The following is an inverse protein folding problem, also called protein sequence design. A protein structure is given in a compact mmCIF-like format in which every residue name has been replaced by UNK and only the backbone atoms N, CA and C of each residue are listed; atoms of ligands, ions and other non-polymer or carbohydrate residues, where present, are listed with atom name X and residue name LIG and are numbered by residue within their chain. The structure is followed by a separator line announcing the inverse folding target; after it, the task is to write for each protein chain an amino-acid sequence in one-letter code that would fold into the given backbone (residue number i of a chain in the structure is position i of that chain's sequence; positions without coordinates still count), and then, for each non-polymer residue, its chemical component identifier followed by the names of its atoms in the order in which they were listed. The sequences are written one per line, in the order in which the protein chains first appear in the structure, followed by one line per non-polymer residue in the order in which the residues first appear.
data_IF_520365050728
#
_entry.id   IF_520365050728
#
_cell.length_a   1.000
_cell.length_b   1.000
_cell.length_c   1.000
_cell.angle_alpha   90.00
_cell.angle_beta   90.00
_cell.angle_gamma   90.00
#
_symmetry.space_group_name_H-M   'P 1'
#
loop_
_entity.id
_entity.type
_entity.pdbx_description
1 polymer ?
#
# COMPACT_ATOMS: atom_id res chain seq x y z
N UNK A 1 6.78 6.08 -11.73
CA UNK A 1 5.57 5.50 -10.72
C UNK A 1 5.23 6.32 -9.60
N UNK A 2 4.46 5.78 -8.61
CA UNK A 2 3.93 7.28 -8.20
C UNK A 2 2.99 6.29 -7.07
N UNK A 3 3.56 6.21 -5.49
CA UNK A 3 2.99 5.95 -4.20
C UNK A 3 2.67 6.23 -2.74
N UNK A 4 2.53 5.41 -1.94
CA UNK A 4 2.77 5.46 -0.30
C UNK A 4 3.30 4.62 -0.26
N UNK A 5 4.38 4.97 0.85
CA UNK A 5 4.61 3.89 1.83
C UNK A 5 3.81 3.80 3.22
N UNK A 6 3.43 3.20 3.48
CA UNK A 6 2.74 2.60 4.91
C UNK A 6 3.70 2.17 5.66
N UNK A 7 2.66 2.34 7.20
CA UNK A 7 3.68 1.46 8.15
C UNK A 7 4.95 2.02 8.21
N UNK A 8 5.73 3.25 7.90
CA UNK A 8 6.85 3.45 8.10
C UNK A 8 7.62 4.05 9.14
N UNK A 9 8.73 4.31 9.50
CA UNK A 9 9.45 5.37 10.60
C UNK A 9 10.00 6.06 9.85
N UNK A 10 10.11 6.69 8.71
CA UNK A 10 10.92 7.45 7.40
C UNK A 10 12.46 6.16 7.55
N UNK A 11 12.78 5.27 8.07
CA UNK A 11 13.82 4.34 8.14
C UNK A 11 13.59 3.13 7.07
N UNK A 12 14.21 1.78 7.86
CA UNK A 12 14.34 0.75 7.03
C UNK A 12 12.90 0.10 6.50
N UNK A 13 11.91 0.27 7.69
CA UNK A 13 10.48 -0.46 7.90
C UNK A 13 9.22 0.39 6.59
N UNK A 14 8.76 -0.52 6.15
CA UNK A 14 7.69 0.19 4.64
C UNK A 14 7.08 -0.80 4.08
N UNK A 15 5.84 -0.32 3.91
CA UNK A 15 5.13 -0.88 2.75
C UNK A 15 5.09 -0.02 1.20
N UNK A 16 5.16 -0.27 0.46
CA UNK A 16 4.82 0.43 -0.88
C UNK A 16 3.51 -0.14 -1.83
N UNK A 17 2.69 0.93 -1.80
CA UNK A 17 2.17 0.80 -2.56
C UNK A 17 1.52 1.89 -3.57
N UNK A 18 1.51 1.38 -5.06
CA UNK A 18 1.61 2.50 -5.84
C UNK A 18 1.00 1.65 -6.95
N UNK A 19 1.41 2.66 -8.26
CA UNK A 19 0.96 2.17 -9.43
C UNK A 19 2.46 2.91 -10.00
N UNK A 20 2.56 1.23 -11.08
CA UNK A 20 3.27 1.64 -12.11
C UNK A 20 2.80 2.18 -13.72
N UNK A 21 3.54 3.65 -14.47
CA UNK A 21 2.93 3.87 -15.40
C UNK A 21 3.67 3.34 -16.64
N UNK A 22 5.21 2.68 -16.66
CA UNK A 22 5.40 1.88 -17.50
C UNK A 22 4.43 0.63 -18.08
N UNK A 23 4.53 0.28 -17.15
CA UNK A 23 3.79 -1.66 -16.84
C UNK A 23 2.20 -1.57 -17.42
N UNK A 24 1.52 -0.42 -16.54
CA UNK A 24 0.23 -0.14 -16.27
C UNK A 24 -0.27 -1.07 -15.03
N UNK A 25 0.48 -1.37 -14.14
CA UNK A 25 0.43 -2.23 -13.04
C UNK A 25 0.14 -1.15 -11.47
N UNK A 26 -0.88 -1.87 -10.99
CA UNK A 26 -0.88 -1.52 -9.10
C UNK A 26 0.39 -2.66 -8.62
N UNK A 27 0.68 -1.98 -7.69
CA UNK A 27 1.55 -2.73 -6.95
C UNK A 27 1.67 -2.76 -5.46
N UNK A 28 1.68 -3.87 -4.62
CA UNK A 28 2.38 -4.07 -3.09
C UNK A 28 3.27 -4.45 -2.80
N UNK A 29 4.62 -3.84 -2.83
CA UNK A 29 6.05 -4.05 -2.18
C UNK A 29 6.26 -4.17 -1.03
N UNK A 30 6.03 -5.81 0.16
CA UNK A 30 6.51 -5.48 1.27
C UNK A 30 7.61 -6.36 1.51
N UNK A 31 8.51 -6.24 0.98
CA UNK A 31 10.02 -7.02 1.22
C UNK A 31 10.38 -6.34 2.67
N UNK A 32 10.37 -4.77 2.56
CA UNK A 32 10.24 -4.00 3.65
C UNK A 32 9.61 -3.73 5.31
N UNK A 33 8.13 -5.00 4.72
CA UNK A 33 6.97 -4.58 5.79
C UNK A 33 7.58 -5.32 7.40
N UNK A 34 8.14 -5.66 7.95
CA UNK A 34 8.54 -5.93 9.04
C UNK A 34 9.04 -7.48 9.21
N UNK A 35 8.16 -8.21 9.50
CA UNK A 35 9.09 -9.93 10.52
C UNK A 35 7.93 -10.71 9.23
N UNK A 36 9.33 -11.22 8.08
CA UNK A 36 9.21 -12.17 6.90
C UNK A 36 9.99 -13.28 7.73
N UNK A 37 10.36 -13.16 8.77
CA UNK A 37 11.29 -14.48 9.45
C UNK A 37 10.89 -15.90 8.84
N UNK A 38 9.29 -16.13 8.88
CA UNK A 38 8.81 -17.13 9.20
C UNK A 38 8.95 -18.05 8.09
N UNK A 39 9.11 -17.12 6.95
CA UNK A 39 8.77 -17.56 5.05
C UNK A 39 9.88 -16.74 4.83
N UNK A 40 10.49 -17.63 3.69
CA UNK A 40 11.35 -17.50 2.47
C UNK A 40 10.75 -16.83 1.33
N UNK A 41 9.12 -17.30 0.90
CA UNK A 41 8.39 -17.26 0.27
C UNK A 41 7.42 -15.70 0.73
N UNK A 42 7.53 -15.24 1.66
CA UNK A 42 6.27 -13.86 2.18
C UNK A 42 6.90 -12.76 1.98
N UNK A 43 8.29 -12.32 1.59
CA UNK A 43 8.80 -11.12 1.44
C UNK A 43 9.03 -11.23 -0.16
N UNK A 44 8.42 -9.98 -0.61
CA UNK A 44 8.30 -10.04 -2.34
C UNK A 44 7.33 -8.68 -2.56
N UNK A 45 6.26 -8.44 -3.76
CA UNK A 45 6.11 -7.37 -4.59
C UNK A 45 5.06 -7.96 -5.19
N UNK A 46 3.80 -7.78 -5.40
CA UNK A 46 2.68 -8.37 -5.80
C UNK A 46 2.54 -6.97 -6.53
N UNK A 47 1.73 -7.55 -8.17
CA UNK A 47 1.51 -6.15 -9.40
C UNK A 47 0.14 -7.42 -9.35
N UNK A 48 -0.85 -6.49 -9.85
CA UNK A 48 -2.30 -6.44 -10.72
C UNK A 48 -2.44 -5.48 -12.04
N UNK A 49 -2.67 -5.89 -13.13
CA UNK A 49 -2.66 -5.08 -13.91
C UNK A 49 -3.80 -4.27 -13.85
N UNK A 50 -3.88 -3.07 -14.11
CA UNK A 50 -5.07 -1.42 -14.46
C UNK A 50 -4.91 -0.84 -15.00
N UNK A 51 -5.91 -1.15 -15.79
CA UNK A 51 -5.27 -0.08 -17.33
C UNK A 51 -6.17 1.35 -16.51
N UNK A 52 -5.68 2.58 -17.52
CA UNK A 52 -6.00 3.94 -17.02
C UNK A 52 -7.15 4.27 -17.58
N UNK A 53 -7.93 4.56 -16.78
CA UNK A 53 -9.24 5.02 -17.16
C UNK A 53 -9.80 6.62 -17.10
N UNK A 54 -10.01 7.34 -17.78
CA UNK A 54 -10.20 8.71 -17.97
C UNK A 54 -9.22 9.16 -17.59
N UNK A 55 -7.99 8.90 -17.93
CA UNK A 55 -6.87 9.65 -17.73
C UNK A 55 -6.46 9.68 -16.27
N UNK A 56 -6.74 8.60 -15.38
CA UNK A 56 -6.90 8.24 -14.01
C UNK A 56 -6.53 7.20 -13.66
N UNK A 57 -5.34 7.11 -12.70
CA UNK A 57 -5.76 5.87 -11.89
C UNK A 57 -6.17 6.12 -10.60
N UNK A 58 -7.34 5.37 -9.65
CA UNK A 58 -7.52 5.51 -8.47
C UNK A 58 -7.23 4.20 -7.61
N UNK A 59 -6.71 4.21 -6.54
CA UNK A 59 -6.57 3.48 -5.46
C UNK A 59 -7.37 3.70 -4.35
N UNK A 60 -8.11 2.69 -3.83
CA UNK A 60 -8.32 3.31 -2.69
C UNK A 60 -7.63 1.77 -1.35
N UNK A 61 -7.15 1.97 -0.58
CA UNK A 61 -6.43 1.64 0.17
C UNK A 61 -6.65 1.11 1.58
N UNK A 62 -6.90 0.25 1.73
CA UNK A 62 -7.19 -0.28 3.74
C UNK A 62 -5.77 -1.08 4.22
N UNK A 63 -6.19 -0.23 5.32
CA UNK A 63 -4.39 -0.40 6.32
C UNK A 63 -5.06 -1.03 7.80
N UNK A 64 -4.60 -2.18 7.67
CA UNK A 64 -4.91 -2.38 9.35
C UNK A 64 -3.61 -2.99 9.86
N UNK A 65 -3.45 -3.29 11.57
CA UNK A 65 -2.43 -3.47 12.14
C UNK A 65 -1.49 -4.87 11.68
N UNK A 66 -1.87 -5.77 10.65
CA UNK A 66 -1.26 -6.63 10.13
C UNK A 66 -1.93 -7.08 8.50
N UNK A 67 -2.71 -5.72 8.34
CA UNK A 67 -2.81 -6.24 6.39
C UNK A 67 -2.91 -4.88 5.58
N UNK A 68 -3.00 -4.84 4.47
CA UNK A 68 -2.94 -3.97 3.45
C UNK A 68 -4.12 -4.66 2.16
N UNK A 69 -4.91 -4.01 1.74
CA UNK A 69 -6.03 -4.35 0.90
C UNK A 69 -6.15 -2.95 -0.20
N UNK A 70 -6.01 -3.19 -1.41
CA UNK A 70 -5.65 -2.34 -2.27
C UNK A 70 -6.58 -2.97 -3.65
N UNK A 71 -7.65 -1.98 -3.74
CA UNK A 71 -8.61 -1.83 -4.56
C UNK A 71 -8.45 -0.82 -6.23
N UNK A 72 -8.07 -1.16 -7.05
CA UNK A 72 -7.82 -0.64 -7.97
C UNK A 72 -9.13 -0.03 -8.74
N UNK A 73 -9.27 1.28 -9.25
CA UNK A 73 -9.87 1.67 -10.19
C UNK A 73 -11.33 1.20 -9.22
N UNK A 74 -12.55 0.82 -9.77
CA UNK A 74 -13.54 0.44 -9.39
C UNK A 74 -14.03 0.02 -8.44
N UNK A 75 -12.72 -1.55 -7.91
CA UNK A 75 -12.61 -2.38 -7.50
C UNK A 75 -12.72 -3.83 -8.15
N UNK A 76 -12.22 -3.26 -9.67
CA UNK A 76 -12.10 -4.56 -10.88
C UNK A 76 -10.70 -5.79 -10.41
N UNK A 77 -10.24 -4.82 -9.88
CA UNK A 77 -8.22 -5.32 -9.74
C UNK A 77 -8.17 -5.10 -8.14
N UNK A 78 -7.68 -6.15 -7.45
CA UNK A 78 -7.28 -5.87 -5.76
C UNK A 78 -5.87 -6.63 -5.53
N UNK A 79 -5.44 -6.45 -5.00
CA UNK A 79 -4.31 -6.77 -4.06
C UNK A 79 -4.29 -7.08 -2.58
N UNK A 80 -4.24 -8.35 -1.51
CA UNK A 80 -4.56 -8.13 -0.35
C UNK A 80 -2.96 -8.82 -0.35
N UNK A 81 -2.45 -8.61 0.94
CA UNK A 81 -1.24 -8.80 1.54
C UNK A 81 -1.58 -8.47 3.12
N UNK A 82 -0.92 -9.35 4.06
CA UNK A 82 -0.11 -9.61 4.67
C UNK A 82 0.80 -8.17 5.00
N UNK A 83 0.84 -8.18 6.49
CA UNK A 83 2.27 -6.74 6.91
C UNK A 83 2.37 -6.95 8.32
N UNK A 84 4.00 -7.28 9.10
CA UNK A 84 4.19 -7.59 10.03
C UNK A 84 5.02 -5.99 10.67
N UNK A 85 4.38 -5.33 10.73
CA UNK A 85 5.52 -4.29 10.77
C UNK A 85 5.75 -3.94 12.68
N UNK A 86 6.84 -3.04 12.89
CA UNK A 86 6.81 -2.81 14.14
C UNK A 86 5.98 -1.74 14.82
N UNK A 87 5.71 -1.75 16.10
CA UNK A 87 5.00 -0.91 16.87
C UNK A 87 5.49 0.74 16.37
N UNK A 88 7.02 0.93 16.18
CA UNK A 88 7.17 2.48 16.28
C UNK A 88 6.70 2.93 14.24
N UNK A 89 6.66 1.94 13.73
CA UNK A 89 6.04 2.01 12.27
C UNK A 89 4.49 2.40 11.41
N UNK A 90 4.50 3.84 12.14
CA UNK A 90 3.23 4.32 12.25
C UNK A 90 2.98 5.83 11.32
N UNK A 91 3.86 5.94 10.59
CA UNK A 91 3.91 6.68 9.78
C UNK A 91 3.49 6.75 7.67
N UNK A 92 3.34 7.61 7.20
CA UNK A 92 3.15 7.20 5.91
C UNK A 92 3.54 8.12 5.03
N UNK A 93 4.24 7.97 4.23
CA UNK A 93 4.97 9.03 2.86
C UNK A 93 4.16 9.06 1.86
N UNK A 94 4.34 10.00 0.97
CA UNK A 94 4.41 9.91 -0.44
C UNK A 94 5.41 9.54 -1.45
N UNK A 95 5.90 8.85 -2.54
CA UNK A 95 7.04 9.00 -2.67
C UNK A 95 6.46 8.89 -4.70
N UNK A 96 7.67 9.57 -5.36
CA UNK A 96 7.13 9.46 -7.21
C UNK A 96 8.30 9.21 -7.62
N UNK A 97 8.58 8.29 -8.87
CA UNK A 97 9.82 8.38 -9.56
C UNK A 97 9.11 8.81 -10.67
N UNK A 98 9.32 10.37 -10.77
CA UNK A 98 9.48 11.31 -12.06
C UNK A 98 8.07 11.88 -11.51
N UNK A 99 8.04 12.92 -13.07
CA UNK A 99 6.69 13.75 -12.29
C UNK A 99 5.42 13.21 -12.83
N UNK A 100 4.47 13.48 -11.44
CA UNK A 100 3.00 13.09 -11.88
C UNK A 100 2.54 14.41 -11.12
N UNK A 101 1.17 14.32 -12.20
CA UNK A 101 0.32 15.84 -11.76
C UNK A 101 -0.72 15.18 -11.38
N UNK A 102 -1.54 16.04 -10.94
CA UNK A 102 -3.02 15.83 -10.25
C UNK A 102 -3.21 15.10 -9.07
N UNK A 103 -1.99 14.86 -7.51
CA UNK A 103 -2.34 14.07 -7.11
C UNK A 103 -3.01 14.54 -6.18
N UNK A 104 -4.07 13.56 -5.57
CA UNK A 104 -5.36 13.71 -5.02
C UNK A 104 -5.18 12.61 -3.80
N UNK A 105 -4.75 12.96 -2.22
CA UNK A 105 -5.19 11.75 -1.39
C UNK A 105 -5.75 12.67 -0.51
N UNK A 106 -6.51 11.97 -0.22
CA UNK A 106 -7.28 11.08 1.17
C UNK A 106 -7.33 10.11 2.41
N UNK A 107 -7.45 10.25 3.82
CA UNK A 107 -7.15 9.74 4.23
C UNK A 107 -8.29 9.59 6.02
N UNK A 108 -8.74 8.59 5.76
CA UNK A 108 -9.52 9.23 7.29
C UNK A 108 -9.05 7.71 8.29
N UNK A 109 -9.16 8.03 9.37
CA UNK A 109 -9.09 6.95 10.53
C UNK A 109 -10.16 6.36 10.52
N UNK A 110 -9.85 4.41 10.80
CA UNK A 110 -10.97 3.65 11.08
C UNK A 110 -10.80 3.16 12.59
N UNK A 111 -11.58 3.61 13.29
CA UNK A 111 -12.24 3.23 14.22
C UNK A 111 -12.15 1.36 14.30
N UNK A 112 -11.34 0.80 15.74
CA UNK A 112 -11.58 -0.66 15.69
C UNK A 112 -13.10 -1.37 15.91
N UNK A 113 -13.01 -2.30 15.37
CA UNK A 113 -14.92 -2.85 15.17
C UNK A 113 -14.94 -3.27 16.67
N UNK A 114 -14.01 -4.06 17.22
CA UNK A 114 -14.32 -4.63 18.30
C UNK A 114 -14.88 -3.37 19.81
N UNK A 115 -15.58 -4.10 20.06
CA UNK A 115 -16.64 -3.32 21.39
C UNK A 115 -15.46 -2.96 22.73
N UNK A 116 -15.18 -2.18 23.30
CA UNK A 116 -14.66 -2.07 24.46
C UNK A 116 -13.41 -2.12 24.41
N UNK A 117 -12.71 -2.18 23.38
CA UNK A 117 -10.80 -2.16 22.87
C UNK A 117 -10.52 -0.55 23.33
N UNK A 118 -9.89 -0.69 24.27
CA UNK A 118 -9.04 0.42 25.20
C UNK A 118 -7.96 1.25 24.10
#
# INVERSE_FOLDING_TARGET
MLGLNVRTNGGKYGTAIGYDFDTNELFVNRESSGDSSFSPSFSGVYYAPLPVRDGKVKLRILLDWSSVEVFGGRGEETITAQIFPPDSSTGVSLFSVGVVKDVKIEAHSVSSAWRGSY
#
